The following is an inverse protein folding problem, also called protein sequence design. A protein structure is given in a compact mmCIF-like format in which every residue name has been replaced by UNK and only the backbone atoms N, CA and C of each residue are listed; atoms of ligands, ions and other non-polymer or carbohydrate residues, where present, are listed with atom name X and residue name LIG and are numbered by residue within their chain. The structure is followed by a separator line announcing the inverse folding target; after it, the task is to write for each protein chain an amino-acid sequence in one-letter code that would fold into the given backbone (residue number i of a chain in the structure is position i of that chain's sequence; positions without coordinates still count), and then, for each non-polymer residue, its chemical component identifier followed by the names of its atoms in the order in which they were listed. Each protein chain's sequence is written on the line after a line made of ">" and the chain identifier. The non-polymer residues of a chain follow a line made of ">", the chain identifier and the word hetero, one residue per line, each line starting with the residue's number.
data_IF_771341621868
#
_entry.id   IF_771341621868
#
_cell.length_a   1.000
_cell.length_b   1.000
_cell.length_c   1.000
_cell.angle_alpha   90.00
_cell.angle_beta   90.00
_cell.angle_gamma   90.00
#
_symmetry.space_group_name_H-M   'P 1'
#
loop_
_entity.id
_entity.type
_entity.pdbx_description
1 polymer ?
#
# COMPACT_ATOMS: atom_id res chain seq x y z
N UNK A 1 11.56 -27.06 -50.25
CA UNK A 1 11.44 -27.65 -49.16
C UNK A 1 12.80 -27.07 -48.08
N UNK A 2 14.18 -26.88 -48.78
CA UNK A 2 15.02 -26.26 -47.91
C UNK A 2 14.51 -24.63 -47.38
N UNK A 3 13.66 -23.94 -48.21
CA UNK A 3 13.20 -22.11 -48.03
C UNK A 3 12.53 -22.23 -46.81
N UNK A 4 11.89 -22.78 -46.71
CA UNK A 4 10.67 -23.22 -45.84
C UNK A 4 11.24 -23.43 -44.27
N UNK A 5 12.84 -24.51 -44.27
CA UNK A 5 13.16 -24.20 -42.80
C UNK A 5 14.06 -22.88 -42.54
N UNK A 6 14.21 -22.54 -43.72
CA UNK A 6 15.37 -21.26 -43.37
C UNK A 6 14.37 -20.16 -42.70
N UNK A 7 12.99 -20.04 -43.36
CA UNK A 7 12.08 -18.81 -43.12
C UNK A 7 11.59 -19.23 -41.40
N UNK A 8 11.84 -20.74 -41.17
CA UNK A 8 11.01 -21.19 -39.81
C UNK A 8 12.14 -20.89 -39.13
N UNK A 9 13.09 -20.92 -39.52
CA UNK A 9 14.35 -21.16 -38.25
C UNK A 9 14.43 -19.66 -38.10
N UNK A 10 14.04 -18.16 -39.06
CA UNK A 10 14.34 -16.97 -39.04
C UNK A 10 13.15 -16.64 -38.37
N UNK A 11 12.01 -16.99 -38.30
CA UNK A 11 10.82 -17.12 -37.40
C UNK A 11 10.86 -16.79 -35.76
N UNK A 12 11.37 -18.40 -35.37
CA UNK A 12 11.77 -19.02 -34.27
C UNK A 12 13.08 -17.91 -33.53
N UNK A 13 14.07 -17.30 -34.41
CA UNK A 13 15.31 -16.75 -33.92
C UNK A 13 14.68 -15.48 -33.49
N UNK A 14 13.70 -14.79 -34.28
CA UNK A 14 13.12 -13.34 -34.01
C UNK A 14 12.20 -13.71 -32.84
N UNK A 15 11.67 -14.78 -32.61
CA UNK A 15 11.05 -14.78 -31.06
C UNK A 15 11.71 -15.19 -30.26
N UNK A 16 12.32 -16.07 -30.11
CA UNK A 16 13.73 -16.09 -29.20
C UNK A 16 14.57 -14.89 -29.01
N UNK A 17 14.75 -13.74 -30.11
CA UNK A 17 15.49 -12.30 -29.21
C UNK A 17 14.50 -11.48 -29.05
N UNK A 18 13.42 -11.26 -28.85
CA UNK A 18 12.76 -10.73 -28.03
C UNK A 18 11.93 -11.14 -27.42
N UNK A 19 12.26 -12.47 -26.96
CA UNK A 19 11.79 -13.35 -25.66
C UNK A 19 12.85 -13.01 -24.44
N UNK A 20 14.02 -13.03 -25.03
CA UNK A 20 15.33 -13.31 -24.66
C UNK A 20 15.88 -11.94 -24.26
N UNK A 21 15.57 -10.51 -25.03
CA UNK A 21 16.07 -9.48 -24.65
C UNK A 21 15.07 -8.66 -23.48
N UNK A 22 13.51 -8.63 -23.59
CA UNK A 22 12.82 -8.46 -22.89
C UNK A 22 13.14 -9.79 -21.39
N UNK A 23 13.58 -10.68 -21.23
CA UNK A 23 13.70 -11.44 -20.19
C UNK A 23 15.29 -10.82 -19.51
N UNK A 24 15.97 -10.28 -20.04
CA UNK A 24 17.30 -10.26 -19.40
C UNK A 24 17.06 -8.24 -19.26
N UNK A 25 16.36 -7.74 -20.11
CA UNK A 25 16.29 -6.06 -19.25
C UNK A 25 14.95 -6.40 -17.67
N UNK A 26 14.05 -7.19 -17.98
CA UNK A 26 12.96 -7.56 -16.95
C UNK A 26 13.98 -7.92 -15.68
N UNK A 27 15.06 -8.97 -15.71
CA UNK A 27 15.99 -9.81 -14.42
C UNK A 27 16.86 -8.39 -13.93
N UNK A 28 17.08 -7.65 -15.03
CA UNK A 28 17.85 -6.18 -14.19
C UNK A 28 17.05 -5.30 -13.49
N UNK A 29 15.84 -4.54 -13.85
CA UNK A 29 15.03 -3.96 -13.41
C UNK A 29 14.67 -4.86 -11.64
N UNK A 30 14.29 -5.65 -11.86
CA UNK A 30 13.97 -6.56 -10.86
C UNK A 30 14.72 -6.99 -9.92
N UNK A 31 16.07 -7.01 -9.82
CA UNK A 31 16.85 -7.67 -8.33
C UNK A 31 17.24 -6.08 -7.72
N UNK A 32 16.97 -4.67 -8.00
CA UNK A 32 17.65 -3.78 -7.20
C UNK A 32 15.51 -3.90 -5.99
N UNK A 33 14.88 -4.14 -6.39
CA UNK A 33 13.14 -4.06 -5.57
C UNK A 33 13.08 -4.70 -4.93
N UNK A 34 13.09 -4.91 -3.23
CA UNK A 34 12.78 -5.74 -2.57
C UNK A 34 11.24 -5.51 -2.10
N UNK A 35 10.76 -6.80 -1.50
CA UNK A 35 9.35 -6.11 -0.87
C UNK A 35 8.88 -5.65 0.15
N UNK A 36 7.99 -4.78 1.07
CA UNK A 36 8.27 -3.39 1.67
C UNK A 36 8.48 -3.81 2.96
N UNK A 37 8.08 -5.18 3.12
CA UNK A 37 8.34 -6.49 4.34
C UNK A 37 10.17 -6.69 4.62
N UNK A 38 10.78 -6.91 3.61
CA UNK A 38 12.46 -7.00 3.52
C UNK A 38 13.53 -5.68 3.53
N UNK A 39 12.63 -4.79 3.19
CA UNK A 39 13.33 -3.27 3.42
C UNK A 39 13.52 -3.02 4.69
N UNK A 40 13.43 -3.37 5.52
CA UNK A 40 13.28 -3.15 7.08
C UNK A 40 15.11 -2.37 7.34
N UNK A 41 16.19 -2.47 6.57
CA UNK A 41 17.38 -1.62 7.09
C UNK A 41 17.48 -0.98 5.61
N UNK A 42 16.99 -0.05 5.23
CA UNK A 42 17.22 0.94 3.97
C UNK A 42 18.53 1.69 4.62
N UNK A 43 18.93 1.91 3.34
CA UNK A 43 20.56 3.30 3.61
C UNK A 43 20.24 4.12 4.59
N UNK A 44 18.99 4.85 4.21
CA UNK A 44 18.76 5.91 4.84
C UNK A 44 17.36 6.02 5.57
N UNK A 45 16.56 4.90 6.12
CA UNK A 45 15.71 4.56 6.53
C UNK A 45 15.59 3.92 7.00
N UNK A 46 14.65 3.53 8.15
CA UNK A 46 14.30 2.41 9.34
C UNK A 46 13.35 2.21 8.65
N UNK A 47 11.98 0.95 7.94
CA UNK A 47 11.21 0.67 7.76
C UNK A 47 10.50 -0.17 9.21
N UNK A 48 9.74 -0.30 9.67
CA UNK A 48 8.82 -1.01 10.50
C UNK A 48 7.57 -1.81 10.13
N UNK A 49 6.88 -2.33 10.10
CA UNK A 49 5.60 -2.86 9.92
C UNK A 49 4.74 -2.91 11.04
N UNK A 50 3.83 -1.93 11.63
CA UNK A 50 3.50 -1.92 13.16
C UNK A 50 1.91 -2.32 12.82
N UNK A 51 1.09 -2.63 11.85
CA UNK A 51 0.03 -3.85 12.19
C UNK A 51 -0.14 -4.73 10.80
N UNK A 52 -0.92 -5.52 10.67
CA UNK A 52 -1.43 -5.94 9.63
C UNK A 52 -2.54 -5.76 9.54
N UNK A 53 -3.57 -5.50 10.16
CA UNK A 53 -4.90 -5.05 10.58
C UNK A 53 -5.25 -4.11 9.75
N UNK A 54 -6.50 -3.99 9.08
CA UNK A 54 -7.08 -2.72 8.28
C UNK A 54 -7.17 -1.55 8.88
N UNK A 55 -6.98 -0.54 8.61
CA UNK A 55 -7.15 1.25 9.02
C UNK A 55 -8.54 0.95 9.05
N UNK A 56 -9.39 1.44 9.99
CA UNK A 56 -10.77 1.70 10.44
C UNK A 56 -10.99 3.32 9.89
N UNK A 57 -12.31 3.35 9.18
CA UNK A 57 -12.34 4.38 8.55
C UNK A 57 -14.23 5.19 8.91
N UNK A 58 -13.49 5.55 10.17
CA UNK A 58 -14.85 6.55 11.11
C UNK A 58 -14.69 7.99 10.28
N UNK A 59 -16.00 8.84 9.79
CA UNK A 59 -15.95 10.50 9.51
C UNK A 59 -14.98 10.55 11.02
N UNK A 60 -14.05 11.96 10.34
CA UNK A 60 -13.61 12.65 11.50
C UNK A 60 -14.15 13.23 12.70
N UNK A 61 -15.76 13.23 12.74
CA UNK A 61 -16.82 13.83 13.71
C UNK A 61 -16.08 13.59 15.21
N UNK A 62 -14.84 12.68 15.25
CA UNK A 62 -14.59 12.19 16.53
C UNK A 62 -13.32 13.28 17.30
N UNK A 63 -12.75 13.93 15.93
CA UNK A 63 -11.11 14.86 16.59
C UNK A 63 -12.16 16.07 16.40
N UNK A 64 -12.90 16.42 15.88
CA UNK A 64 -13.57 17.32 15.33
C UNK A 64 -13.78 18.92 16.44
N UNK A 65 -12.95 19.22 17.44
CA UNK A 65 -12.59 20.25 17.80
C UNK A 65 -11.59 21.27 16.46
N UNK A 66 -10.86 20.48 16.33
CA UNK A 66 -10.53 21.27 14.75
C UNK A 66 -11.28 21.34 13.54
N UNK A 67 -11.78 22.46 13.77
CA UNK A 67 -13.33 22.93 12.88
C UNK A 67 -13.46 21.80 11.47
N UNK A 68 -15.01 21.62 11.06
CA UNK A 68 -15.93 20.92 10.20
C UNK A 68 -14.84 20.75 8.67
N UNK A 69 -13.87 20.06 8.76
CA UNK A 69 -12.98 19.90 7.53
C UNK A 69 -13.23 18.68 7.00
N UNK A 70 -14.59 19.02 6.09
CA UNK A 70 -15.62 18.71 5.05
C UNK A 70 -14.28 17.61 4.31
N UNK A 71 -13.47 17.30 3.86
CA UNK A 71 -12.25 17.07 3.12
C UNK A 71 -12.43 15.36 3.01
N UNK A 72 -13.63 14.79 3.45
CA UNK A 72 -13.80 13.34 3.34
C UNK A 72 -12.60 12.28 3.13
N UNK A 73 -11.47 12.83 3.96
CA UNK A 73 -10.71 12.29 4.59
C UNK A 73 -10.61 10.76 4.93
N UNK A 74 -10.61 9.86 4.45
CA UNK A 74 -10.79 8.14 5.41
C UNK A 74 -9.56 7.81 5.47
N UNK A 75 -9.41 7.79 7.37
CA UNK A 75 -8.61 6.94 7.83
C UNK A 75 -7.74 7.73 9.05
N UNK A 76 -7.95 7.76 10.12
CA UNK A 76 -7.70 8.95 11.16
C UNK A 76 -5.97 8.20 11.90
N UNK A 77 -4.83 8.58 11.45
CA UNK A 77 -3.76 8.46 12.34
C UNK A 77 -4.06 9.57 12.90
N UNK A 78 -3.81 9.67 14.54
CA UNK A 78 -4.03 10.68 15.32
C UNK A 78 -2.23 10.67 16.38
N UNK A 79 -1.43 12.10 15.93
CA UNK A 79 -0.49 12.01 16.72
C UNK A 79 -0.55 12.96 18.15
N UNK A 80 -0.56 12.13 19.46
CA UNK A 80 -0.36 12.92 20.54
C UNK A 80 0.75 13.95 20.70
N UNK A 81 0.36 15.19 20.70
CA UNK A 81 1.79 16.18 20.69
C UNK A 81 2.35 16.46 22.22
N UNK A 82 1.69 15.65 23.10
CA UNK A 82 1.94 15.68 24.49
C UNK A 82 2.67 14.66 25.04
N UNK A 83 2.60 13.56 24.29
CA UNK A 83 3.01 12.57 24.86
C UNK A 83 4.05 11.48 23.68
N UNK A 84 3.81 12.49 22.43
CA UNK A 84 4.63 11.87 21.33
C UNK A 84 4.20 10.39 20.78
N UNK A 85 3.17 10.31 21.06
CA UNK A 85 2.73 8.94 20.37
C UNK A 85 2.04 8.95 19.29
N UNK A 86 1.42 8.01 18.51
CA UNK A 86 0.50 7.99 17.51
C UNK A 86 -0.74 7.15 17.97
N UNK A 87 -1.89 7.48 17.74
CA UNK A 87 -2.77 6.60 18.01
C UNK A 87 -3.79 6.28 16.17
N UNK A 88 -3.51 4.95 16.06
CA UNK A 88 -4.06 4.04 15.15
C UNK A 88 -5.39 3.84 14.88
N UNK A 89 -6.31 3.97 14.72
CA UNK A 89 -7.98 3.56 14.44
C UNK A 89 -7.67 2.32 13.56
N UNK A 90 -7.61 0.87 14.42
CA UNK A 90 -7.88 -0.50 13.32
C UNK A 90 -9.26 -0.78 13.28
N UNK A 91 -9.14 -1.96 12.20
CA UNK A 91 -10.35 -2.87 12.24
C UNK A 91 -9.57 -4.00 12.52
N UNK A 92 -10.17 -5.19 12.79
CA UNK A 92 -10.24 -7.04 12.89
C UNK A 92 -11.28 -7.49 12.27
N UNK A 93 -11.59 -7.67 11.33
CA UNK A 93 -12.88 -8.53 10.21
C UNK A 93 -12.76 -10.07 10.68
N UNK A 94 -12.76 -10.61 11.98
CA UNK A 94 -13.23 -11.93 12.10
C UNK A 94 -13.82 -12.98 11.55
N UNK A 95 -13.06 -13.99 10.70
CA UNK A 95 -13.92 -14.66 9.52
C UNK A 95 -14.33 -15.71 10.53
N UNK A 96 -15.72 -15.11 9.99
CA UNK A 96 -16.76 -16.27 10.87
C UNK A 96 -17.58 -17.75 10.14
N UNK A 97 -17.41 -18.96 10.24
CA UNK A 97 -17.30 -19.71 9.86
C UNK A 97 -18.77 -20.06 9.43
N UNK A 98 -19.56 -19.51 10.15
CA UNK A 98 -21.19 -19.65 10.10
C UNK A 98 -21.79 -18.69 9.20
N UNK A 99 -21.10 -17.47 8.56
CA UNK A 99 -22.12 -16.62 7.15
C UNK A 99 -22.52 -15.48 7.84
N UNK A 100 -22.43 -14.69 9.10
CA UNK A 100 -22.93 -13.91 9.91
C UNK A 100 -20.77 -12.75 9.95
N UNK A 101 -21.36 -12.24 9.02
CA UNK A 101 -20.48 -11.15 9.36
C UNK A 101 -20.60 -10.14 11.01
N UNK A 102 -19.20 -10.55 11.46
CA UNK A 102 -19.25 -10.37 12.93
C UNK A 102 -18.99 -8.89 13.06
N UNK A 103 -19.61 -7.86 14.00
CA UNK A 103 -19.56 -6.87 13.94
C UNK A 103 -17.81 -6.78 14.05
N UNK A 104 -17.49 -5.15 13.10
CA UNK A 104 -15.83 -5.48 13.24
C UNK A 104 -15.69 -5.24 14.62
N UNK A 105 -14.07 -5.78 15.08
CA UNK A 105 -13.57 -5.39 16.48
C UNK A 105 -13.08 -4.22 15.97
N UNK A 106 -13.23 -2.68 16.60
CA UNK A 106 -12.73 -1.21 16.40
C UNK A 106 -11.62 -1.55 17.64
N UNK A 107 -10.12 -1.18 17.24
CA UNK A 107 -9.61 -1.34 18.47
C UNK A 107 -8.39 0.25 18.27
N UNK A 108 -7.98 0.85 19.12
CA UNK A 108 -6.55 1.81 18.93
C UNK A 108 -5.65 1.16 19.19
N UNK A 109 -4.72 1.49 18.36
CA UNK A 109 -3.17 0.76 18.71
C UNK A 109 -2.46 2.61 19.14
N UNK A 110 -1.99 2.43 20.20
CA UNK A 110 -0.86 3.57 20.68
C UNK A 110 0.44 2.87 20.55
N UNK A 111 1.39 3.66 19.95
CA UNK A 111 2.39 3.80 18.87
C UNK A 111 3.19 4.46 19.21
N UNK A 112 4.85 4.17 19.95
CA UNK A 112 5.95 5.51 20.18
C UNK A 112 6.45 5.54 18.72
N UNK A 113 7.28 6.62 18.23
CA UNK A 113 7.78 6.76 16.90
C UNK A 113 9.08 6.11 16.64
N UNK A 114 9.54 5.03 17.53
CA UNK A 114 10.33 3.62 17.12
C UNK A 114 9.55 2.90 16.42
N UNK A 115 8.25 2.92 16.52
CA UNK A 115 7.01 1.58 16.05
C UNK A 115 7.02 0.48 17.17
N UNK A 116 6.92 0.81 18.07
CA UNK A 116 6.48 0.28 19.21
C UNK A 116 5.23 0.29 19.71
N UNK A 117 4.72 -1.09 20.35
CA UNK A 117 3.24 -0.66 20.69
C UNK A 117 3.15 0.37 21.86
N UNK A 118 2.66 0.95 22.43
CA UNK A 118 2.55 0.97 24.05
C UNK A 118 1.37 0.12 24.44
N UNK A 119 0.35 0.73 23.65
CA UNK A 119 -1.08 -0.02 24.24
C UNK A 119 -2.09 -0.31 23.23
N UNK A 120 -3.04 -1.18 23.47
CA UNK A 120 -3.66 -1.07 22.93
C UNK A 120 -5.33 -1.54 23.67
N UNK A 121 -6.12 -0.26 22.63
CA UNK A 121 -7.73 -0.03 23.44
C UNK A 121 -8.12 -0.44 22.63
N UNK A 122 -9.66 -0.72 22.99
CA UNK A 122 -10.69 -0.48 23.10
C UNK A 122 -11.30 0.83 22.04
N UNK A 123 -12.48 1.05 21.18
CA UNK A 123 -12.70 1.93 20.63
C UNK A 123 -13.40 2.81 21.77
N UNK A 124 -14.23 2.58 22.45
CA UNK A 124 -15.21 3.19 23.73
C UNK A 124 -13.80 4.00 24.89
N UNK A 125 -12.62 3.67 24.58
CA UNK A 125 -11.84 4.03 25.90
C UNK A 125 -10.60 4.99 25.11
N UNK A 126 -10.38 5.79 24.52
CA UNK A 126 -9.87 6.96 23.70
C UNK A 126 -10.39 7.93 24.54
N UNK A 127 -9.76 8.57 25.46
CA UNK A 127 -9.66 10.28 25.71
C UNK A 127 -9.18 10.73 24.43
N UNK A 128 -9.94 12.18 24.62
CA UNK A 128 -9.35 13.45 23.87
C UNK A 128 -8.10 13.97 24.03
N UNK A 129 -7.07 13.63 23.79
CA UNK A 129 -5.81 14.40 24.25
C UNK A 129 -5.68 16.01 22.77
N UNK A 130 -4.93 17.07 23.49
CA UNK A 130 -4.31 17.51 22.35
C UNK A 130 -3.65 16.88 21.25
N UNK A 131 -3.69 17.29 19.90
CA UNK A 131 -2.76 16.76 19.33
C UNK A 131 -3.47 17.09 17.57
N UNK A 132 -2.57 16.25 16.69
CA UNK A 132 -2.66 16.91 15.60
C UNK A 132 -3.53 14.86 14.76
N UNK A 133 -4.08 15.64 13.91
CA UNK A 133 -4.73 14.00 12.87
C UNK A 133 -3.28 14.58 11.51
N UNK A 134 -3.02 13.48 11.41
CA UNK A 134 -2.42 13.11 10.00
C UNK A 134 -3.01 12.90 8.64
N UNK A 135 -3.02 13.78 7.59
CA UNK A 135 -3.98 13.55 6.62
C UNK A 135 -2.77 12.95 5.71
N UNK A 136 -3.63 12.38 5.01
CA UNK A 136 -2.65 11.43 3.61
C UNK A 136 -2.44 12.59 2.69
N UNK A 137 -1.38 12.33 2.13
CA UNK A 137 -0.34 12.97 1.17
C UNK A 137 -0.76 12.90 0.04
N UNK A 138 -1.09 11.74 -0.35
CA UNK A 138 -1.67 10.95 -1.60
C UNK A 138 -3.36 10.35 -2.00
N UNK A 139 -3.63 10.80 -2.67
CA UNK A 139 -5.11 10.54 -2.69
C UNK A 139 -5.21 9.30 -3.36
N UNK A 140 -6.26 8.88 -3.05
CA UNK A 140 -6.62 7.11 -2.55
C UNK A 140 -7.14 6.68 -4.30
N UNK A 141 -6.95 8.10 -5.19
CA UNK A 141 -6.79 7.70 -6.50
C UNK A 141 -5.61 7.95 -7.34
N UNK A 142 -4.82 6.75 -7.13
CA UNK A 142 -3.82 7.19 -7.83
C UNK A 142 -3.31 7.27 -9.29
N UNK A 143 -3.09 8.00 -9.72
CA UNK A 143 -2.73 7.86 -11.01
C UNK A 143 -1.59 7.38 -11.57
N UNK A 144 -2.00 6.48 -12.37
CA UNK A 144 -0.84 5.20 -12.82
C UNK A 144 0.12 6.20 -13.77
N UNK A 145 0.33 7.18 -13.92
CA UNK A 145 1.34 7.39 -14.41
C UNK A 145 1.71 9.10 -14.46
N UNK A 146 1.40 9.56 -13.32
CA UNK A 146 1.63 10.90 -12.80
C UNK A 146 3.64 10.46 -11.67
N UNK A 147 4.81 11.23 -12.60
CA UNK A 147 5.32 10.54 -11.85
C UNK A 147 6.20 11.35 -11.57
N UNK A 148 5.26 12.80 -10.96
CA UNK A 148 5.74 14.24 -9.90
C UNK A 148 4.76 13.93 -8.87
N UNK A 149 4.31 13.02 -8.50
CA UNK A 149 3.88 12.47 -7.19
C UNK A 149 5.29 12.39 -6.04
N UNK A 150 4.68 12.40 -4.93
CA UNK A 150 5.82 11.92 -4.11
C UNK A 150 5.78 10.38 -3.72
N UNK A 151 4.68 9.55 -4.40
CA UNK A 151 4.72 8.19 -4.78
C UNK A 151 4.10 8.05 -5.46
N UNK A 152 4.45 6.57 -6.69
CA UNK A 152 4.05 6.56 -7.77
C UNK A 152 4.96 5.33 -8.07
N UNK A 153 3.99 4.73 -9.06
CA UNK A 153 4.34 3.45 -9.72
C UNK A 153 5.31 3.42 -10.64
N UNK A 154 6.52 2.91 -10.27
CA UNK A 154 7.13 3.19 -11.63
C UNK A 154 7.09 2.17 -12.76
N UNK A 155 6.52 1.25 -12.63
CA UNK A 155 6.01 0.06 -13.44
C UNK A 155 5.35 -1.01 -13.16
N UNK A 156 4.33 -1.68 -13.89
CA UNK A 156 4.06 -2.78 -13.49
C UNK A 156 4.10 -4.65 -14.07
N UNK A 157 4.39 -5.34 -13.82
CA UNK A 157 5.07 -6.43 -14.66
C UNK A 157 3.14 -7.33 -14.57
N UNK A 158 3.09 -7.53 -15.98
CA UNK A 158 1.90 -8.52 -16.33
C UNK A 158 2.38 -9.89 -16.16
N UNK A 159 1.61 -10.46 -15.68
CA UNK A 159 2.15 -12.07 -15.27
C UNK A 159 1.15 -12.80 -15.65
N UNK A 160 0.01 -12.93 -15.31
CA UNK A 160 -1.10 -13.60 -15.68
C UNK A 160 -2.30 -12.47 -16.00
N UNK A 161 -3.27 -13.11 -17.22
CA UNK A 161 -4.31 -12.54 -17.78
C UNK A 161 -5.50 -13.48 -17.38
N UNK A 162 -6.55 -12.63 -16.81
CA UNK A 162 -7.77 -13.14 -16.18
C UNK A 162 -8.87 -12.70 -17.17
N UNK A 163 -8.99 -13.57 -17.99
CA UNK A 163 -9.95 -14.09 -19.24
C UNK A 163 -11.17 -14.01 -19.00
N UNK A 164 -11.34 -14.54 -17.85
CA UNK A 164 -13.40 -14.11 -16.59
C UNK A 164 -13.25 -12.84 -17.10
N UNK A 165 -12.05 -11.78 -16.84
CA UNK A 165 -12.80 -10.71 -16.57
C UNK A 165 -13.29 -10.32 -18.29
N UNK A 166 -13.14 -10.28 -19.90
CA UNK A 166 -13.62 -10.77 -20.74
C UNK A 166 -14.84 -10.95 -21.08
N UNK A 167 -15.25 -11.82 -20.21
CA UNK A 167 -16.77 -12.50 -19.98
C UNK A 167 -18.03 -11.84 -20.60
N UNK A 168 -18.75 -11.61 -21.61
CA UNK A 168 -19.63 -10.86 -22.01
C UNK A 168 -20.84 -11.00 -20.65
N UNK A 169 -20.99 -11.96 -20.22
CA UNK A 169 -22.00 -12.31 -19.42
C UNK A 169 -22.00 -12.34 -18.12
N UNK A 170 -21.00 -12.01 -17.97
CA UNK A 170 -20.64 -11.49 -16.07
C UNK A 170 -21.39 -10.94 -15.91
N UNK A 171 -21.92 -10.93 -14.44
CA UNK A 171 -22.92 -9.57 -13.95
C UNK A 171 -24.59 -9.86 -14.42
N UNK A 172 -24.57 -10.98 -15.48
CA UNK A 172 -26.09 -11.26 -15.30
C UNK A 172 -26.67 -12.00 -14.74
N UNK A 173 -27.90 -11.43 -13.67
CA UNK A 173 -28.21 -12.09 -12.46
C UNK A 173 -27.42 -12.05 -11.33
N UNK A 174 -26.30 -11.18 -10.92
CA UNK A 174 -26.04 -10.79 -9.89
C UNK A 174 -25.39 -9.83 -9.71
N UNK A 175 -26.36 -8.53 -8.51
CA UNK A 175 -26.00 -7.43 -7.82
C UNK A 175 -24.73 -6.98 -7.47
N UNK A 176 -24.03 -8.22 -7.23
CA UNK A 176 -22.59 -8.02 -6.95
C UNK A 176 -21.40 -7.73 -7.52
N UNK A 177 -21.63 -8.55 -9.28
CA UNK A 177 -20.90 -9.18 -9.89
C UNK A 177 -19.98 -8.23 -10.64
N UNK A 178 -19.21 -7.38 -10.49
CA UNK A 178 -19.20 -6.29 -11.15
C UNK A 178 -17.30 -5.53 -10.73
N UNK A 179 -16.24 -6.23 -9.99
CA UNK A 179 -14.97 -6.07 -10.28
C UNK A 179 -14.33 -7.18 -10.41
N UNK A 180 -13.77 -7.21 -11.65
CA UNK A 180 -12.87 -8.20 -11.88
C UNK A 180 -11.35 -7.83 -12.48
N UNK A 181 -10.09 -8.17 -12.13
CA UNK A 181 -8.56 -7.69 -12.33
C UNK A 181 -8.94 -8.13 -13.29
N UNK A 182 -8.37 -7.53 -14.72
CA UNK A 182 -7.95 -7.53 -15.83
C UNK A 182 -6.51 -8.77 -16.27
N UNK A 183 -5.65 -7.88 -14.89
CA UNK A 183 -4.08 -8.40 -15.27
C UNK A 183 -3.86 -8.70 -13.66
N UNK A 184 -3.22 -9.55 -13.13
CA UNK A 184 -2.63 -9.69 -11.89
C UNK A 184 -1.27 -9.74 -12.25
N UNK A 185 -0.03 -9.32 -11.22
CA UNK A 185 1.09 -9.55 -11.44
C UNK A 185 1.90 -8.66 -10.56
N UNK A 186 2.88 -8.28 -10.36
CA UNK A 186 3.79 -7.11 -9.82
C UNK A 186 3.87 -6.26 -9.93
N UNK A 187 3.58 -4.65 -8.57
CA UNK A 187 3.79 -3.47 -8.79
C UNK A 187 4.84 -3.09 -8.64
N UNK A 188 5.56 -2.36 -9.33
CA UNK A 188 6.89 -1.71 -8.39
C UNK A 188 6.45 -0.19 -8.38
N UNK A 189 6.83 0.15 -6.83
CA UNK A 189 6.52 1.40 -6.71
C UNK A 189 7.78 2.26 -6.16
N UNK A 190 7.78 3.72 -6.58
CA UNK A 190 8.52 4.44 -5.73
C UNK A 190 8.76 5.54 -5.01
N UNK A 191 9.00 5.77 -3.62
CA UNK A 191 8.13 6.90 -2.35
C UNK A 191 9.46 7.09 -2.50
N UNK A 192 9.14 8.93 -3.28
CA UNK A 192 10.08 9.50 -2.54
C UNK A 192 10.19 10.56 -1.52
N UNK A 193 11.64 10.33 -0.90
CA UNK A 193 11.51 10.78 0.40
C UNK A 193 12.96 11.71 0.34
N UNK A 194 13.29 12.71 1.63
CA UNK A 194 14.09 13.75 1.23
C UNK A 194 15.64 13.32 1.06
N UNK A 195 16.00 12.32 1.63
CA UNK A 195 17.55 11.38 1.49
C UNK A 195 17.67 10.82 0.53
N UNK A 196 16.91 9.89 0.13
CA UNK A 196 16.58 9.15 -0.68
C UNK A 196 15.34 8.00 -1.06
N UNK A 197 15.46 8.17 -2.17
CA UNK A 197 13.93 7.03 -3.18
C UNK A 197 13.74 5.79 -2.51
N UNK A 198 12.84 5.40 -1.71
CA UNK A 198 12.78 3.95 -1.24
C UNK A 198 12.07 3.30 -2.54
N UNK A 199 12.20 2.10 -3.22
CA UNK A 199 12.35 1.57 -4.22
C UNK A 199 11.50 0.03 -3.65
N UNK A 200 10.53 -0.33 -3.98
CA UNK A 200 9.57 -1.88 -3.39
C UNK A 200 8.40 -2.37 -4.54
N UNK A 201 8.11 -3.54 -4.15
CA UNK A 201 7.78 -4.13 -5.07
C UNK A 201 6.35 -4.82 -4.27
N UNK A 202 5.16 -4.72 -4.57
CA UNK A 202 3.84 -5.80 -4.02
C UNK A 202 3.21 -6.39 -5.42
N UNK A 203 2.56 -7.66 -4.95
CA UNK A 203 1.93 -8.57 -5.62
C UNK A 203 0.41 -7.85 -5.71
N UNK A 204 0.12 -7.39 -6.78
CA UNK A 204 -1.13 -6.79 -6.56
C UNK A 204 -1.84 -7.51 -8.10
N UNK A 205 -3.35 -7.12 -8.27
CA UNK A 205 -3.50 -6.55 -9.20
C UNK A 205 -4.25 -5.05 -9.97
N UNK A 206 -3.96 -4.72 -11.48
CA UNK A 206 -4.41 -3.58 -12.03
C UNK A 206 -5.62 -3.28 -11.77
N UNK A 207 -7.10 -3.59 -10.27
CA UNK A 207 -8.00 -2.88 -9.92
C UNK A 207 -8.15 -2.21 -8.65
N UNK A 208 -9.38 -1.26 -8.92
CA UNK A 208 -9.57 -0.26 -7.64
C UNK A 208 -9.99 -0.75 -6.73
N UNK A 209 -9.27 -2.01 -6.07
CA UNK A 209 -9.11 -2.59 -4.88
C UNK A 209 -7.73 -2.80 -4.02
N UNK A 210 -6.82 -2.08 -4.97
CA UNK A 210 -5.63 -1.63 -3.91
C UNK A 210 -5.86 -0.23 -3.31
N UNK A 211 -5.27 -0.04 -2.27
CA UNK A 211 -5.55 0.93 -1.59
C UNK A 211 -4.17 1.62 -1.44
N UNK A 212 -3.09 2.57 -1.30
CA UNK A 212 -2.51 3.00 -0.06
C UNK A 212 -2.84 4.84 0.37
N UNK A 213 -1.93 4.45 1.31
CA UNK A 213 -2.12 6.03 1.96
C UNK A 213 -1.36 5.76 2.69
N UNK A 214 -0.35 7.84 2.73
CA UNK A 214 1.22 7.65 3.18
C UNK A 214 0.51 9.73 3.47
N UNK A 215 0.96 9.10 5.21
CA UNK A 215 1.00 10.13 6.28
C UNK A 215 2.11 10.64 7.02
N UNK A 216 2.57 11.75 6.55
CA UNK A 216 3.63 12.46 7.35
C UNK A 216 3.48 13.52 8.39
N UNK A 217 4.61 12.90 9.52
CA UNK A 217 4.51 13.85 10.14
C UNK A 217 5.06 15.00 10.30
N UNK A 218 4.87 16.05 10.51
CA UNK A 218 5.45 17.58 10.63
C UNK A 218 6.48 17.74 11.28
N UNK A 219 7.50 18.29 9.99
CA UNK A 219 8.81 18.71 10.98
C UNK A 219 8.93 19.19 12.03
N UNK A 220 7.97 19.87 12.45
CA UNK A 220 8.01 20.40 14.02
C UNK A 220 7.52 19.43 15.14
N UNK A 221 7.41 18.24 15.21
CA UNK A 221 6.66 17.44 15.84
C UNK A 221 8.12 16.04 16.19
N UNK A 222 8.72 16.10 14.88
CA UNK A 222 9.95 14.94 14.79
C UNK A 222 11.03 15.70 14.41
N UNK A 223 12.37 15.10 14.92
CA UNK A 223 13.86 15.63 14.56
C UNK A 223 14.30 14.73 13.17
N UNK A 224 13.45 13.77 12.53
CA UNK A 224 13.80 12.89 11.62
C UNK A 224 12.12 13.27 10.48
N UNK A 225 12.68 13.05 9.63
CA UNK A 225 11.57 12.76 8.19
C UNK A 225 10.74 10.99 9.26
N UNK A 226 9.32 11.52 9.04
CA UNK A 226 8.87 10.32 9.63
C UNK A 226 7.36 10.30 9.20
N UNK A 227 7.33 9.24 8.72
CA UNK A 227 6.46 9.02 7.35
C UNK A 227 5.65 7.13 8.06
N UNK A 228 4.14 7.57 7.40
CA UNK A 228 3.61 5.97 7.80
C UNK A 228 2.78 6.03 6.35
N UNK A 229 3.15 4.83 6.16
CA UNK A 229 2.70 4.12 4.43
C UNK A 229 2.04 2.86 5.35
N UNK A 230 0.36 3.33 4.58
CA UNK A 230 -0.75 2.63 4.90
C UNK A 230 -0.48 1.99 3.42
N UNK A 231 -0.65 0.20 3.16
CA UNK A 231 -1.31 -0.42 1.92
C UNK A 231 -2.16 -1.69 2.29
N UNK A 232 -2.90 -1.59 1.60
CA UNK A 232 -4.18 -2.24 1.23
C UNK A 232 -4.46 -3.20 0.11
N UNK A 233 -4.00 -4.26 0.06
CA UNK A 233 -4.53 -5.46 -0.62
C UNK A 233 -5.31 -6.33 -0.49
N UNK A 234 -6.54 -6.93 -1.29
CA UNK A 234 -7.76 -7.49 -1.01
C UNK A 234 -7.46 -9.17 -1.08
N UNK A 235 -7.04 -9.16 -2.06
CA UNK A 235 -7.05 -10.00 -2.69
C UNK A 235 -5.55 -11.07 -2.68
N UNK A 236 -4.13 -10.27 -3.14
CA UNK A 236 -3.07 -10.99 -3.43
C UNK A 236 -1.98 -10.96 -2.79
N UNK A 237 -1.75 -9.90 -2.16
CA UNK A 237 -0.67 -10.22 -0.97
C UNK A 237 -0.99 -9.03 -0.01
N UNK A 238 -1.49 -10.20 1.12
CA UNK A 238 -1.94 -9.93 2.83
C UNK A 238 -0.99 -9.99 3.32
N UNK A 239 0.48 -10.50 2.91
CA UNK A 239 1.84 -10.37 3.54
C UNK A 239 1.95 -8.73 3.60
N UNK A 240 1.76 -7.97 2.68
CA UNK A 240 2.52 -7.15 2.51
C UNK A 240 1.21 -5.58 3.25
N UNK A 241 0.02 -6.35 3.21
CA UNK A 241 -1.13 -5.50 3.73
C UNK A 241 -0.77 -4.81 4.99
N UNK A 242 -0.90 -3.70 5.42
CA UNK A 242 -0.70 -3.03 7.29
C UNK A 242 -0.25 -1.94 6.77
N UNK A 243 0.19 -0.85 7.80
CA UNK A 243 0.82 0.20 8.50
C UNK A 243 2.05 -0.08 8.80
N UNK A 244 3.01 1.02 8.02
CA UNK A 244 4.66 0.61 7.44
C UNK A 244 5.06 2.05 8.47
N UNK A 245 5.63 2.10 9.50
CA UNK A 245 6.54 3.39 9.96
C UNK A 245 7.80 3.15 9.07
N UNK A 246 7.92 4.62 8.91
CA UNK A 246 9.74 5.00 7.92
C UNK A 246 9.85 5.82 8.40
N UNK A 247 11.19 5.71 9.15
CA UNK A 247 12.13 7.05 9.94
C UNK A 247 13.14 7.06 9.42
N UNK A 248 13.73 8.29 9.11
CA UNK A 248 14.74 8.74 8.77
C UNK A 248 15.83 8.33 9.94
N UNK A 249 16.97 7.58 9.41
CA UNK A 249 18.24 7.28 10.06
C UNK A 249 19.02 8.55 10.31
N UNK A 250 19.43 8.61 11.69
CA UNK A 250 20.60 9.76 12.10
C UNK A 250 21.17 10.09 11.46
N UNK A 251 22.21 11.12 11.35
CA UNK A 251 23.74 11.35 10.38
C UNK A 251 24.43 10.71 11.64
N UNK A 252 24.90 9.41 12.10
CA UNK A 252 26.00 9.77 12.53
C UNK A 252 27.32 10.19 12.58
#
# INVERSE_FOLDING_TARGET
>A
MKIYFIILATIFLIIMGIYFSRYIGYKSVYRSYQTISELKDHESYTIKKLTGKELYYQSGLRFADTGKDDSGSPGYIYYDTLQHNLWVETTERLDRKDGHLPYPFEEWLNIDLNGNTIAVKPDSSMLKAPGVVLKSDISNTYKWDDLKTQFYLEFFFKEKFNWSSLNPFKGIGSLNGASSHTWKGMAYFKLLMQKNAIHFRINTANITNYQMELYRLPPQYTDRETVLLYIHDKYFDKKETGLYLITGKSKN
#
